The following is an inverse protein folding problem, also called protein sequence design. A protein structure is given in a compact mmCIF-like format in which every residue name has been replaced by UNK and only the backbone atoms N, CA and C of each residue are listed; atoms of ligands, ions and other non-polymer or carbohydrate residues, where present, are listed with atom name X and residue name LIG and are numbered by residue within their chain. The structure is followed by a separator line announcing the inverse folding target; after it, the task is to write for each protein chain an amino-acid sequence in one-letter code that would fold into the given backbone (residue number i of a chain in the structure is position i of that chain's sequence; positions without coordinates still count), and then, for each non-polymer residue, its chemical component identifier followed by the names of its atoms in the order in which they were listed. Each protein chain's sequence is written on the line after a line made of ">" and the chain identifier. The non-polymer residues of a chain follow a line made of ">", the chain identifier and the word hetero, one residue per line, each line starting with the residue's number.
data_IF_987137290742
#
_entry.id   IF_987137290742
#
_cell.length_a   1.000
_cell.length_b   1.000
_cell.length_c   1.000
_cell.angle_alpha   90.00
_cell.angle_beta   90.00
_cell.angle_gamma   90.00
#
_symmetry.space_group_name_H-M   'P 1'
#
loop_
_entity.id
_entity.type
_entity.pdbx_description
1 polymer ?
#
# COMPACT_ATOMS: atom_id res chain seq x y z
N UNK A 1 4.67 -14.21 6.17
CA UNK A 1 5.87 -13.71 5.75
C UNK A 1 4.77 -12.16 4.83
N UNK A 2 5.38 -11.40 5.08
CA UNK A 2 4.33 -9.92 4.75
C UNK A 2 5.42 -9.03 3.49
N UNK A 3 4.49 -9.06 2.37
CA UNK A 3 5.07 -8.73 1.40
C UNK A 3 5.26 -7.10 1.65
N UNK A 4 6.69 -6.70 1.58
CA UNK A 4 6.67 -5.49 1.65
C UNK A 4 6.79 -4.74 0.55
N UNK A 5 6.11 -3.30 0.77
CA UNK A 5 5.49 -2.80 -1.45
C UNK A 5 5.94 -1.25 -0.28
N UNK A 6 6.27 -0.46 -1.65
CA UNK A 6 6.62 0.51 -1.50
C UNK A 6 5.93 1.75 -2.49
N UNK A 7 5.11 2.94 -2.41
CA UNK A 7 4.18 3.33 -3.20
C UNK A 7 5.12 4.85 -3.93
N UNK A 8 5.38 4.88 -4.96
CA UNK A 8 6.13 5.88 -5.72
C UNK A 8 4.90 6.81 -6.52
N UNK A 9 4.62 7.99 -6.38
CA UNK A 9 3.39 8.51 -6.46
C UNK A 9 2.36 8.51 -5.90
N UNK A 10 2.47 9.31 -5.05
CA UNK A 10 0.64 9.27 -3.87
C UNK A 10 -0.04 10.55 -4.29
N UNK A 11 -0.40 10.14 -5.68
CA UNK A 11 -1.54 11.17 -6.02
C UNK A 11 -2.57 10.16 -5.90
N UNK A 12 -3.70 10.79 -6.70
CA UNK A 12 -5.22 9.88 -6.69
C UNK A 12 -5.10 8.62 -6.72
N UNK A 13 -3.96 7.75 -7.48
CA UNK A 13 -3.84 6.14 -7.95
C UNK A 13 -3.47 5.31 -6.28
N UNK A 14 -1.92 6.46 -5.75
CA UNK A 14 -1.67 5.91 -4.49
C UNK A 14 -2.41 5.85 -3.34
N UNK A 15 -3.77 6.79 -3.33
CA UNK A 15 -4.46 6.61 -2.45
C UNK A 15 -5.42 5.85 -2.21
N UNK A 16 -5.81 5.55 -3.61
CA UNK A 16 -6.84 4.74 -3.41
C UNK A 16 -6.02 2.87 -3.35
N UNK A 17 -4.99 2.64 -3.60
CA UNK A 17 -4.12 1.35 -3.50
C UNK A 17 -3.66 1.81 -2.40
N UNK A 18 -3.17 2.26 -1.10
CA UNK A 18 -3.12 2.41 0.05
C UNK A 18 -4.53 1.90 0.75
N UNK A 19 -5.64 2.47 0.46
CA UNK A 19 -6.82 2.20 0.67
C UNK A 19 -7.37 0.51 1.07
N UNK A 20 -7.01 0.33 -0.60
CA UNK A 20 -7.11 -1.16 -0.63
C UNK A 20 -6.30 -1.97 -0.64
N UNK A 21 -5.28 -2.05 -0.13
CA UNK A 21 -4.55 -2.47 0.62
C UNK A 21 -4.12 -2.65 2.19
N UNK A 22 -4.83 -1.42 3.18
CA UNK A 22 -5.70 -1.51 4.06
C UNK A 22 -7.21 -2.44 4.42
N UNK A 23 -7.83 -2.49 3.50
CA UNK A 23 -9.05 -3.18 3.85
C UNK A 23 -8.88 -4.39 3.21
N UNK A 24 -8.37 -4.81 2.23
CA UNK A 24 -7.99 -6.23 1.95
C UNK A 24 -7.11 -7.25 2.02
N UNK A 25 -5.91 -6.47 2.30
CA UNK A 25 -5.03 -7.27 2.14
C UNK A 25 -3.85 -6.71 3.78
N UNK A 26 -4.71 -6.44 4.70
CA UNK A 26 -3.71 -5.94 5.80
C UNK A 26 -2.68 -7.23 6.33
N UNK A 27 -3.04 -8.76 6.26
CA UNK A 27 -2.23 -9.81 6.83
C UNK A 27 -1.11 -10.05 5.56
N UNK A 28 -1.13 -9.38 4.42
CA UNK A 28 -0.59 -10.54 3.59
C UNK A 28 0.54 -9.07 3.06
N UNK A 29 0.10 -7.46 3.16
CA UNK A 29 1.18 -6.39 2.72
C UNK A 29 1.65 -5.21 3.95
N UNK A 30 2.43 -4.93 3.62
CA UNK A 30 3.14 -4.08 4.18
C UNK A 30 3.64 -2.79 3.80
N UNK A 31 2.87 -1.67 3.73
CA UNK A 31 3.63 -0.37 2.77
C UNK A 31 4.71 -0.05 4.04
N UNK A 32 6.30 -0.03 3.58
CA UNK A 32 6.69 0.84 4.24
C UNK A 32 7.36 1.73 3.43
N UNK A 33 7.40 2.18 2.54
CA UNK A 33 7.40 3.48 2.06
C UNK A 33 6.32 4.07 1.32
N UNK A 34 6.49 5.51 1.05
CA UNK A 34 5.68 6.00 0.21
C UNK A 34 6.54 7.17 -0.23
N UNK A 35 6.74 7.74 -1.67
CA UNK A 35 7.07 8.76 -2.65
C UNK A 35 6.57 9.72 -3.12
#
# INVERSE_FOLDING_TARGET
>A
MTIQLGINGFGRIGRNVLRAAVQNFKNDIEIVAIN
#
